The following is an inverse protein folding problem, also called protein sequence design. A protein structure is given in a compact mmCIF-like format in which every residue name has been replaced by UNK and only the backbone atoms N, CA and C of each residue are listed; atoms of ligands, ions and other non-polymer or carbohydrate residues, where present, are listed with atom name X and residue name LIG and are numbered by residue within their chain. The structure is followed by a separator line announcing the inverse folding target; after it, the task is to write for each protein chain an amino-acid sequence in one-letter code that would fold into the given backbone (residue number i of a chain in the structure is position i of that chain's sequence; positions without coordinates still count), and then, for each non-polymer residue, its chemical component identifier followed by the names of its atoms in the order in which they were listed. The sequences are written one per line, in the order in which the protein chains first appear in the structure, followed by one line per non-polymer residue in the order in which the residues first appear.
data_IF_352349204619
#
_entry.id   IF_352349204619
#
_cell.length_a   1.000
_cell.length_b   1.000
_cell.length_c   1.000
_cell.angle_alpha   90.00
_cell.angle_beta   90.00
_cell.angle_gamma   90.00
#
_symmetry.space_group_name_H-M   'P 1'
#
loop_
_entity.id
_entity.type
_entity.pdbx_description
1 polymer ?
#
# COMPACT_ATOMS: atom_id res chain seq x y z
N UNK A 1 -2.08 -30.72 6.92
CA UNK A 1 -0.73 -30.92 7.05
C UNK A 1 -0.01 -29.54 7.09
N UNK A 2 0.40 -28.63 7.88
CA UNK A 2 0.92 -27.66 7.22
C UNK A 2 1.95 -27.58 5.99
N UNK A 3 2.11 -26.60 5.18
CA UNK A 3 3.18 -26.74 4.48
C UNK A 3 4.08 -26.24 4.89
N UNK A 4 5.15 -27.06 5.22
CA UNK A 4 6.72 -26.07 5.46
C UNK A 4 7.28 -25.30 4.53
N UNK A 5 7.26 -24.02 4.96
CA UNK A 5 8.11 -23.54 4.26
C UNK A 5 9.72 -23.42 4.38
N UNK A 6 10.56 -23.76 3.31
CA UNK A 6 12.26 -23.60 3.16
C UNK A 6 12.73 -22.25 2.68
N UNK A 7 11.83 -21.64 1.76
CA UNK A 7 12.17 -20.74 1.08
C UNK A 7 11.45 -19.45 0.98
N UNK A 8 11.57 -18.31 0.82
CA UNK A 8 10.99 -16.88 0.72
C UNK A 8 9.95 -17.12 -0.14
N UNK A 9 8.84 -16.44 -0.31
CA UNK A 9 7.69 -16.36 -1.42
C UNK A 9 8.23 -15.38 -2.22
N UNK A 10 7.50 -14.51 -3.25
CA UNK A 10 7.40 -13.63 -3.59
C UNK A 10 7.53 -12.62 -3.02
N UNK A 11 6.18 -12.91 -2.36
CA UNK A 11 5.87 -11.55 -1.47
C UNK A 11 6.53 -11.29 0.18
N UNK A 12 7.53 -12.65 0.41
CA UNK A 12 8.29 -12.02 1.22
C UNK A 12 9.75 -11.39 0.37
N UNK A 13 10.28 -11.64 -0.63
CA UNK A 13 11.15 -11.01 -1.20
C UNK A 13 10.46 -9.66 -1.41
N UNK A 14 9.58 -9.51 -2.03
CA UNK A 14 9.06 -8.21 -2.00
C UNK A 14 9.02 -6.93 -0.91
N UNK A 15 8.39 -7.88 -0.33
CA UNK A 15 8.39 -7.36 1.55
C UNK A 15 9.70 -6.77 1.76
N UNK A 16 10.77 -7.08 1.75
CA UNK A 16 12.00 -7.50 2.10
C UNK A 16 12.59 -5.57 0.77
N UNK A 17 12.43 -5.94 -0.46
CA UNK A 17 12.39 -4.95 -1.42
C UNK A 17 11.88 -3.80 -1.00
N UNK A 18 10.86 -3.21 -0.52
CA UNK A 18 10.18 -2.29 -0.37
C UNK A 18 10.81 -1.66 1.05
N UNK A 19 11.69 -2.35 1.74
CA UNK A 19 12.20 -1.43 3.12
C UNK A 19 13.32 -1.55 2.56
N UNK A 20 13.99 -2.15 1.81
CA UNK A 20 16.25 -1.85 1.67
C UNK A 20 15.97 -0.68 0.50
N UNK A 21 14.91 -0.82 -0.48
CA UNK A 21 15.05 -0.14 -1.44
C UNK A 21 14.81 1.10 -1.84
N UNK A 22 16.17 2.05 -2.15
CA UNK A 22 16.07 3.87 -2.23
C UNK A 22 16.30 4.05 -3.43
N UNK A 23 16.83 5.45 -3.53
CA UNK A 23 17.57 6.07 -4.55
C UNK A 23 18.77 5.58 -5.18
N UNK A 24 19.74 5.25 -4.00
CA UNK A 24 21.23 5.22 -4.43
C UNK A 24 21.20 3.57 -4.68
N UNK A 25 20.43 2.80 -3.86
CA UNK A 25 20.50 1.36 -4.62
C UNK A 25 20.40 0.90 -5.92
N UNK A 26 19.54 2.20 -6.26
CA UNK A 26 19.43 1.63 -8.20
C UNK A 26 21.01 2.72 -8.80
N UNK A 27 22.17 2.92 -8.30
CA UNK A 27 23.23 2.95 -9.02
C UNK A 27 24.63 2.25 -7.79
N UNK A 28 25.43 2.38 -8.65
CA UNK A 28 26.91 1.49 -7.62
C UNK A 28 27.03 2.71 -6.57
N UNK A 29 27.19 1.99 -5.32
CA UNK A 29 27.51 3.02 -4.28
C UNK A 29 28.22 1.82 -3.22
N UNK A 30 28.92 2.65 -2.26
CA UNK A 30 29.56 1.87 -0.86
C UNK A 30 28.79 2.32 0.06
N UNK A 31 28.17 1.30 0.96
CA UNK A 31 27.72 1.48 2.25
C UNK A 31 28.22 2.15 3.40
N UNK A 32 29.79 1.83 3.42
CA UNK A 32 30.68 1.92 4.04
C UNK A 32 31.53 0.59 5.16
N UNK A 33 32.79 1.23 5.52
CA UNK A 33 33.19 0.17 6.91
C UNK A 33 34.08 -0.68 5.92
N UNK A 34 33.76 -2.43 5.78
CA UNK A 34 34.71 -3.06 4.83
C UNK A 34 33.79 -4.01 4.22
N UNK A 35 32.80 -3.34 3.14
CA UNK A 35 31.62 -3.15 2.70
C UNK A 35 32.31 -3.35 1.43
N UNK A 36 31.77 -4.19 0.35
CA UNK A 36 31.94 -3.91 -1.36
C UNK A 36 31.26 -2.90 -1.96
N UNK A 37 31.73 -2.50 -3.13
CA UNK A 37 31.12 -2.15 -4.38
C UNK A 37 29.83 -2.85 -4.45
N UNK A 38 28.58 -1.94 -4.23
CA UNK A 38 26.90 -2.18 -3.73
C UNK A 38 26.14 -2.17 -4.87
N UNK A 39 25.46 -2.82 -5.13
CA UNK A 39 24.15 -2.35 -6.27
C UNK A 39 23.12 -3.03 -5.73
N UNK A 40 21.91 -2.20 -6.35
CA UNK A 40 20.66 -2.81 -5.82
C UNK A 40 20.39 -3.08 -4.03
N UNK A 41 19.78 -3.16 -3.27
CA UNK A 41 19.46 -3.32 -1.81
C UNK A 41 20.17 -4.38 -0.85
N UNK A 42 21.52 -4.48 -1.89
CA UNK A 42 22.50 -5.32 -0.59
C UNK A 42 23.60 -6.21 -1.90
N UNK A 43 23.29 -6.36 -3.20
CA UNK A 43 24.67 -7.12 -3.79
C UNK A 43 25.88 -6.59 -3.63
N UNK A 44 26.49 -6.57 -2.76
CA UNK A 44 27.28 -6.62 -2.07
C UNK A 44 29.12 -7.63 -3.21
N UNK A 45 29.75 -6.61 -4.09
CA UNK A 45 30.69 -7.33 -5.08
C UNK A 45 31.99 -7.92 -4.50
N UNK A 46 32.46 -7.64 -2.97
CA UNK A 46 33.63 -8.09 -2.37
C UNK A 46 33.66 -9.27 -2.22
N UNK A 47 32.47 -10.56 -1.95
CA UNK A 47 32.92 -11.48 -2.01
C UNK A 47 32.83 -12.51 -2.90
N UNK A 48 31.93 -12.08 -4.09
CA UNK A 48 31.71 -12.52 -5.68
C UNK A 48 32.62 -12.38 -6.66
N UNK A 49 33.18 -13.46 -7.38
CA UNK A 49 33.96 -13.21 -8.55
C UNK A 49 33.40 -12.81 -9.88
N UNK A 50 34.69 -11.54 -10.41
CA UNK A 50 33.87 -10.63 -11.78
C UNK A 50 33.00 -11.87 -12.86
N UNK A 51 33.00 -13.33 -12.89
CA UNK A 51 32.38 -13.96 -13.96
C UNK A 51 31.10 -14.49 -13.40
N UNK A 52 30.85 -14.14 -11.71
CA UNK A 52 29.90 -14.03 -11.07
C UNK A 52 28.62 -12.75 -10.97
N UNK A 53 29.55 -11.77 -10.98
CA UNK A 53 28.93 -10.55 -10.88
C UNK A 53 28.61 -10.08 -12.92
N UNK A 54 29.45 -10.59 -13.18
CA UNK A 54 28.81 -10.19 -15.14
C UNK A 54 27.78 -11.31 -15.13
N UNK A 55 27.56 -12.46 -14.89
CA UNK A 55 26.68 -13.15 -15.02
C UNK A 55 25.69 -12.73 -14.04
N UNK A 56 25.20 -12.54 -13.23
CA UNK A 56 24.13 -11.78 -12.64
C UNK A 56 23.33 -10.85 -12.85
N UNK A 57 24.50 -9.65 -13.49
CA UNK A 57 23.92 -8.49 -14.26
C UNK A 57 23.27 -8.91 -15.73
N UNK A 58 24.02 -9.89 -16.45
CA UNK A 58 23.05 -10.37 -17.78
C UNK A 58 21.53 -10.26 -17.07
N UNK A 59 21.52 -11.81 -16.59
CA UNK A 59 20.67 -12.28 -15.99
C UNK A 59 19.49 -11.59 -15.23
N UNK A 60 19.71 -10.00 -14.89
CA UNK A 60 18.84 -9.18 -14.55
C UNK A 60 18.36 -8.19 -15.66
N UNK A 61 19.00 -8.27 -16.91
CA UNK A 61 18.70 -8.17 -18.66
C UNK A 61 19.58 -6.78 -18.46
N UNK A 62 21.13 -6.60 -17.97
CA UNK A 62 21.92 -5.51 -18.18
C UNK A 62 22.26 -6.56 -19.69
N UNK A 63 22.91 -4.92 -20.53
CA UNK A 63 23.87 -5.59 -21.58
C UNK A 63 24.96 -5.84 -21.19
N UNK A 64 25.75 -6.96 -21.89
CA UNK A 64 27.15 -7.20 -21.91
C UNK A 64 28.16 -6.46 -21.64
N UNK A 65 28.21 -5.11 -21.86
CA UNK A 65 28.84 -3.98 -22.23
C UNK A 65 29.55 -3.48 -20.45
N UNK A 66 27.94 -3.44 -19.91
CA UNK A 66 27.90 -2.35 -18.74
C UNK A 66 27.93 -3.44 -17.49
N UNK A 67 27.27 -4.98 -17.85
CA UNK A 67 27.70 -6.15 -17.01
C UNK A 67 29.00 -6.42 -17.02
N UNK A 68 29.83 -6.49 -18.06
CA UNK A 68 31.35 -6.58 -17.92
C UNK A 68 31.81 -5.41 -17.53
N UNK A 69 31.68 -4.36 -17.56
CA UNK A 69 32.18 -3.06 -16.65
C UNK A 69 31.91 -3.03 -15.19
N UNK A 70 31.30 -3.61 -14.70
CA UNK A 70 30.46 -3.61 -13.18
C UNK A 70 30.96 -4.47 -12.63
N UNK A 71 31.57 -5.77 -13.22
CA UNK A 71 31.78 -6.92 -12.70
C UNK A 71 33.60 -6.76 -12.56
N UNK A 72 34.09 -5.49 -12.74
CA UNK A 72 35.59 -5.00 -12.21
C UNK A 72 35.38 -4.98 -11.22
N UNK A 73 34.79 -4.34 -10.17
CA UNK A 73 34.22 -3.85 -8.67
C UNK A 73 34.23 -5.61 -8.34
N UNK A 74 34.53 -6.93 -8.47
CA UNK A 74 34.24 -8.03 -7.84
C UNK A 74 35.83 -8.06 -7.33
N UNK A 75 35.62 -8.27 -6.20
CA UNK A 75 36.76 -8.52 -4.54
C UNK A 75 37.02 -7.28 -3.80
N UNK A 76 36.94 -6.03 -5.05
CA UNK A 76 36.91 -4.67 -4.03
C UNK A 76 36.30 -4.68 -3.03
N UNK A 77 36.88 -3.96 -1.83
CA UNK A 77 36.31 -3.48 -0.46
C UNK A 77 37.09 -2.12 -0.17
N UNK A 78 36.33 -1.56 1.12
CA UNK A 78 36.79 -0.39 1.51
C UNK A 78 37.32 0.51 0.80
N UNK A 79 38.38 1.54 0.92
CA UNK A 79 38.44 2.58 -0.08
C UNK A 79 38.53 2.47 -1.71
N UNK A 80 39.06 1.15 -1.79
CA UNK A 80 39.11 0.63 -3.21
C UNK A 80 37.44 0.85 -3.87
N UNK A 81 36.71 -0.11 -3.01
CA UNK A 81 35.06 0.37 -3.31
C UNK A 81 34.81 1.16 -3.27
N UNK A 82 35.16 2.25 -2.22
CA UNK A 82 34.27 3.29 -2.26
C UNK A 82 34.42 4.27 -3.66
N UNK A 83 36.33 4.40 -3.99
CA UNK A 83 36.63 5.39 -5.38
C UNK A 83 35.97 4.39 -6.57
N UNK A 84 35.66 3.14 -7.02
CA UNK A 84 35.15 2.30 -8.20
C UNK A 84 33.95 2.58 -7.86
N UNK A 85 33.35 3.02 -6.94
CA UNK A 85 31.63 3.20 -6.79
C UNK A 85 31.16 4.81 -7.08
N UNK A 86 32.28 5.56 -6.81
CA UNK A 86 32.53 6.88 -7.41
C UNK A 86 32.31 7.53 -8.67
N UNK A 87 33.59 7.01 -8.85
CA UNK A 87 33.99 6.95 -10.54
C UNK A 87 32.84 6.55 -11.40
N UNK A 88 32.47 5.45 -10.50
CA UNK A 88 31.56 4.56 -11.80
C UNK A 88 29.77 4.72 -11.17
N UNK A 89 29.68 5.71 -10.63
CA UNK A 89 28.21 6.34 -10.09
C UNK A 89 27.30 6.37 -10.94
N UNK A 90 27.29 7.09 -12.09
CA UNK A 90 26.62 6.98 -13.12
C UNK A 90 26.63 5.52 -14.61
N UNK A 91 27.02 5.10 -14.27
CA UNK A 91 27.49 3.75 -15.16
C UNK A 91 26.31 2.90 -15.01
N UNK A 92 25.36 3.28 -14.37
CA UNK A 92 24.35 2.24 -14.44
C UNK A 92 23.31 2.92 -13.40
N UNK A 93 21.73 2.98 -13.95
CA UNK A 93 20.62 3.53 -12.92
C UNK A 93 20.24 2.54 -13.16
N UNK A 94 19.37 1.40 -12.36
CA UNK A 94 18.43 0.23 -12.54
C UNK A 94 17.27 0.64 -12.88
N UNK A 95 16.61 -0.18 -13.39
CA UNK A 95 15.11 -0.35 -13.11
C UNK A 95 14.57 -1.08 -12.35
N UNK A 96 13.22 -0.68 -11.27
CA UNK A 96 12.70 -1.70 -10.47
C UNK A 96 12.90 -3.42 -10.71
N UNK A 97 12.19 -3.34 -12.11
CA UNK A 97 12.74 -5.26 -11.79
C UNK A 97 13.80 -5.60 -11.89
N UNK A 98 14.74 -5.09 -12.88
CA UNK A 98 16.28 -5.56 -12.04
C UNK A 98 16.30 -5.31 -10.63
N UNK A 99 16.34 -4.61 -9.89
CA UNK A 99 16.83 -4.33 -8.64
C UNK A 99 16.23 -5.27 -7.84
N UNK A 100 14.86 -5.36 -7.89
CA UNK A 100 14.15 -6.53 -7.57
C UNK A 100 14.56 -7.91 -7.91
N UNK A 101 15.03 -8.02 -8.93
CA UNK A 101 15.47 -9.43 -9.50
C UNK A 101 17.13 -9.32 -8.97
N UNK A 102 17.74 -8.60 -8.66
CA UNK A 102 19.08 -8.64 -7.91
C UNK A 102 18.89 -9.56 -6.40
N UNK A 103 17.67 -8.69 -6.04
CA UNK A 103 17.53 -9.20 -4.61
C UNK A 103 17.41 -10.82 -4.48
N UNK A 104 17.21 -12.08 -5.66
CA UNK A 104 17.27 -13.24 -5.48
C UNK A 104 18.43 -13.82 -5.29
N UNK A 105 19.12 -12.97 -5.82
CA UNK A 105 20.87 -13.49 -5.52
C UNK A 105 21.52 -12.84 -3.88
N UNK A 106 20.72 -12.26 -3.27
CA UNK A 106 21.03 -12.35 -1.77
C UNK A 106 20.37 -12.79 -0.89
N UNK A 107 19.35 -13.14 -1.10
CA UNK A 107 18.32 -13.94 0.38
C UNK A 107 18.63 -15.76 0.38
N UNK A 108 19.21 -16.25 -0.36
CA UNK A 108 19.76 -17.13 -0.66
C UNK A 108 20.24 -17.75 0.83
N UNK A 109 21.63 -16.37 1.25
CA UNK A 109 22.56 -17.01 2.29
C UNK A 109 20.95 -16.91 3.67
N UNK A 110 20.47 -16.09 3.63
CA UNK A 110 19.43 -15.73 4.80
C UNK A 110 18.40 -17.05 5.36
N UNK A 111 18.15 -17.53 3.73
CA UNK A 111 17.38 -18.85 3.67
C UNK A 111 18.18 -20.02 4.38
N UNK A 112 19.62 -20.23 4.15
CA UNK A 112 20.42 -21.01 4.44
C UNK A 112 20.63 -20.64 6.02
N UNK A 113 20.88 -19.29 6.95
CA UNK A 113 20.97 -18.83 8.43
C UNK A 113 19.16 -19.77 8.50
N UNK A 114 18.26 -19.14 8.36
CA UNK A 114 16.94 -19.87 8.72
C UNK A 114 16.64 -21.11 8.94
N UNK A 115 17.42 -21.57 7.90
CA UNK A 115 17.07 -23.42 7.88
C UNK A 115 18.04 -24.11 9.30
N UNK A 116 19.04 -23.07 10.03
CA UNK A 116 19.94 -23.45 11.62
C UNK A 116 19.39 -22.87 12.42
N UNK A 117 18.09 -22.12 12.15
CA UNK A 117 17.23 -21.44 13.23
C UNK A 117 15.95 -21.75 13.57
N UNK A 118 14.89 -21.98 12.22
CA UNK A 118 13.40 -22.51 12.30
C UNK A 118 13.41 -23.66 12.10
N UNK A 119 12.31 -24.39 12.60
CA UNK A 119 11.82 -25.71 12.50
C UNK A 119 11.33 -25.50 11.08
N UNK A 120 11.11 -26.51 10.59
CA UNK A 120 10.44 -26.93 9.31
C UNK A 120 8.96 -27.08 9.39
N UNK A 121 8.57 -26.55 10.33
CA UNK A 121 6.92 -25.98 10.51
C UNK A 121 5.91 -25.01 10.16
N UNK A 122 7.00 -23.94 10.05
CA UNK A 122 6.79 -22.55 9.31
C UNK A 122 5.24 -22.47 8.40
N UNK A 123 4.17 -22.02 8.95
CA UNK A 123 3.75 -21.07 7.39
C UNK A 123 4.42 -20.28 6.68
N UNK A 124 3.77 -20.26 5.19
CA UNK A 124 5.14 -19.57 4.34
C UNK A 124 5.06 -17.93 5.36
N UNK A 125 3.99 -17.20 5.84
CA UNK A 125 4.12 -15.95 6.01
C UNK A 125 4.85 -15.93 7.32
N UNK A 126 5.04 -16.81 8.53
CA UNK A 126 5.98 -16.64 9.22
C UNK A 126 7.66 -17.17 9.06
N UNK A 127 7.59 -17.89 8.00
CA UNK A 127 8.96 -18.13 6.80
C UNK A 127 9.58 -16.80 6.50
N UNK A 128 8.70 -16.27 5.91
CA UNK A 128 8.45 -15.07 5.43
C UNK A 128 9.25 -13.95 6.31
N UNK A 129 8.53 -13.91 7.50
CA UNK A 129 8.86 -12.77 8.35
C UNK A 129 10.06 -12.75 9.21
N UNK A 130 10.28 -14.37 9.57
CA UNK A 130 11.70 -14.53 9.74
C UNK A 130 12.62 -14.40 8.73
N UNK A 131 12.59 -14.83 7.61
CA UNK A 131 13.81 -13.85 6.80
C UNK A 131 13.60 -12.43 6.55
N UNK A 132 13.08 -11.94 6.21
CA UNK A 132 12.86 -10.37 6.43
C UNK A 132 13.52 -9.62 7.55
N UNK A 133 12.92 -10.17 8.79
CA UNK A 133 14.02 -9.58 10.24
C UNK A 133 15.32 -10.08 9.67
N UNK A 134 15.78 -11.45 9.43
CA UNK A 134 17.19 -11.74 9.15
C UNK A 134 17.98 -11.27 8.52
N UNK A 135 17.41 -10.32 7.56
CA UNK A 135 17.91 -9.51 6.38
C UNK A 135 18.69 -8.18 7.43
N UNK A 136 17.56 -7.71 8.18
CA UNK A 136 18.38 -6.71 8.87
C UNK A 136 17.61 -6.73 10.28
N UNK A 137 18.64 -7.69 10.96
CA UNK A 137 17.89 -8.10 12.14
C UNK A 137 18.20 -7.10 13.63
N UNK A 138 19.14 -6.47 13.54
CA UNK A 138 19.72 -5.57 14.65
C UNK A 138 20.25 -6.14 15.68
N UNK A 139 20.30 -7.60 15.65
CA UNK A 139 20.52 -8.62 16.94
C UNK A 139 19.20 -9.47 17.11
N UNK A 140 19.16 -10.42 18.55
CA UNK A 140 18.53 -10.69 18.74
C UNK A 140 17.70 -12.11 18.26
N UNK A 141 18.25 -12.55 16.52
CA UNK A 141 17.75 -13.46 15.41
C UNK A 141 17.57 -14.50 16.76
N UNK A 142 18.47 -15.19 17.21
CA UNK A 142 18.43 -16.30 17.92
C UNK A 142 17.14 -16.82 18.88
N UNK A 143 17.23 -15.47 19.50
CA UNK A 143 15.64 -15.26 20.78
C UNK A 143 14.68 -15.38 20.52
N UNK A 144 14.28 -14.82 19.27
CA UNK A 144 13.10 -14.70 17.98
C UNK A 144 12.92 -16.03 17.44
N UNK A 145 13.83 -16.60 17.14
CA UNK A 145 13.83 -18.23 16.63
C UNK A 145 13.30 -19.27 17.47
N UNK A 146 14.12 -18.92 18.67
CA UNK A 146 13.64 -20.23 19.63
C UNK A 146 11.47 -19.69 19.82
N UNK A 147 11.47 -18.47 20.11
CA UNK A 147 9.89 -18.06 20.85
C UNK A 147 9.46 -18.84 19.47
N UNK A 148 9.36 -18.49 17.94
CA UNK A 148 8.36 -19.10 17.00
C UNK A 148 8.75 -20.15 16.76
N UNK A 149 10.16 -21.16 16.96
CA UNK A 149 9.66 -22.37 17.33
C UNK A 149 8.63 -23.38 18.26
N UNK A 150 8.77 -22.49 19.69
CA UNK A 150 7.89 -22.65 20.53
C UNK A 150 6.36 -22.11 20.56
N UNK A 151 6.16 -21.99 19.04
CA UNK A 151 4.64 -21.13 18.62
C UNK A 151 4.16 -20.48 19.13
N UNK A 152 5.32 -19.50 20.39
CA UNK A 152 4.70 -18.03 20.77
C UNK A 152 4.84 -16.64 20.08
N UNK A 153 4.29 -16.73 18.94
CA UNK A 153 4.17 -15.73 17.81
C UNK A 153 3.90 -14.36 18.21
N UNK A 154 3.12 -14.57 19.44
CA UNK A 154 2.92 -12.49 20.21
C UNK A 154 4.15 -11.91 20.53
N UNK A 155 4.99 -13.19 21.70
CA UNK A 155 6.18 -12.70 22.50
C UNK A 155 7.62 -12.79 21.55
N UNK A 156 7.55 -13.38 20.34
CA UNK A 156 8.39 -13.01 19.23
C UNK A 156 8.61 -11.81 18.71
N UNK A 157 6.75 -11.36 18.22
CA UNK A 157 7.06 -10.29 17.67
C UNK A 157 6.47 -8.81 18.38
N UNK A 158 6.33 -8.86 19.76
CA UNK A 158 6.72 -8.25 21.03
C UNK A 158 8.60 -8.43 21.05
N UNK A 159 9.82 -8.91 20.75
CA UNK A 159 10.63 -9.00 20.75
C UNK A 159 11.25 -8.54 19.96
N UNK A 160 11.03 -8.68 18.45
CA UNK A 160 11.30 -8.02 17.28
C UNK A 160 11.00 -6.65 17.44
N UNK A 161 10.27 -6.04 18.18
CA UNK A 161 9.95 -4.50 18.35
C UNK A 161 11.01 -3.78 18.98
N UNK A 162 11.76 -5.01 20.44
CA UNK A 162 12.88 -4.41 20.84
C UNK A 162 13.93 -3.69 20.08
N UNK A 163 14.05 -4.26 18.71
CA UNK A 163 15.62 -4.37 18.17
C UNK A 163 15.34 -3.07 16.88
N UNK A 164 15.37 -2.25 17.87
CA UNK A 164 14.91 -0.72 16.88
C UNK A 164 15.93 0.44 17.06
N UNK A 165 17.11 -0.34 17.64
CA UNK A 165 18.36 0.94 17.74
C UNK A 165 19.59 0.72 17.03
N UNK A 166 20.07 1.55 16.58
CA UNK A 166 21.46 1.59 15.94
C UNK A 166 22.36 2.48 16.36
N UNK A 167 23.61 2.16 16.49
CA UNK A 167 24.58 3.23 17.35
C UNK A 167 24.42 3.74 19.17
N UNK A 168 23.55 2.90 19.49
CA UNK A 168 22.68 3.17 21.22
C UNK A 168 21.49 4.63 21.00
N UNK A 169 21.06 4.65 19.91
CA UNK A 169 20.07 5.37 19.48
C UNK A 169 18.67 4.64 18.74
N UNK A 170 17.60 5.38 19.17
CA UNK A 170 16.48 4.51 18.67
C UNK A 170 16.03 5.39 17.94
N UNK A 171 15.86 4.40 16.46
CA UNK A 171 15.92 5.14 15.21
C UNK A 171 14.61 4.64 14.22
N UNK A 172 14.07 5.87 14.26
CA UNK A 172 12.06 5.25 13.77
C UNK A 172 11.65 4.85 12.58
N UNK A 173 12.39 4.80 11.34
CA UNK A 173 12.80 3.36 10.30
C UNK A 173 12.93 2.19 10.70
N UNK A 174 13.51 2.11 11.55
CA UNK A 174 13.73 0.47 12.70
C UNK A 174 12.26 0.26 13.01
N UNK A 175 11.78 0.96 14.33
CA UNK A 175 10.38 1.35 14.41
C UNK A 175 9.29 0.63 13.60
N UNK A 176 9.07 1.46 12.17
CA UNK A 176 7.85 0.96 11.57
C UNK A 176 8.24 0.00 10.69
N UNK A 177 9.64 -0.61 10.26
CA UNK A 177 10.05 -1.89 10.25
C UNK A 177 9.79 -2.96 10.53
N UNK A 178 9.87 -2.67 12.14
CA UNK A 178 10.08 -4.00 13.07
C UNK A 178 8.26 -4.17 13.51
N UNK A 179 7.68 -3.06 13.57
CA UNK A 179 5.93 -3.04 13.63
C UNK A 179 5.73 -3.75 12.09
N UNK A 180 5.95 -3.69 10.81
CA UNK A 180 5.62 -4.28 9.73
C UNK A 180 6.55 -6.17 9.51
N UNK A 181 7.65 -6.46 10.12
CA UNK A 181 7.89 -7.91 10.18
C UNK A 181 6.90 -8.59 11.56
N UNK A 182 6.69 -7.80 12.17
CA UNK A 182 5.35 -8.59 13.49
C UNK A 182 4.34 -8.76 12.92
N UNK A 183 3.75 -7.60 12.19
CA UNK A 183 2.92 -7.94 11.03
C UNK A 183 2.80 -9.24 10.33
N UNK A 184 3.67 -9.07 9.73
CA UNK A 184 4.08 -10.13 8.87
C UNK A 184 3.97 -12.09 9.20
N UNK A 185 4.82 -11.85 10.69
CA UNK A 185 4.70 -12.92 11.47
C UNK A 185 3.26 -13.76 11.96
N UNK A 186 2.26 -12.48 12.35
CA UNK A 186 1.30 -12.81 12.94
C UNK A 186 0.20 -12.95 12.13
N UNK A 187 -0.06 -12.51 11.50
CA UNK A 187 -0.96 -11.68 10.78
C UNK A 187 -1.01 -12.33 9.16
N UNK A 188 0.34 -12.67 8.31
CA UNK A 188 0.47 -13.31 7.41
C UNK A 188 0.60 -12.42 6.12
N UNK A 189 0.28 -10.64 6.46
CA UNK A 189 -0.61 -10.09 5.90
C UNK A 189 0.30 -8.28 6.36
N UNK A 190 1.31 -7.57 5.37
CA UNK A 190 1.62 -6.51 5.66
C UNK A 190 0.62 -5.59 6.10
N UNK A 191 -0.93 -5.69 5.77
CA UNK A 191 -2.20 -5.41 5.65
C UNK A 191 -3.07 -6.39 5.93
N UNK A 192 -3.63 -6.29 7.33
CA UNK A 192 -4.78 -7.46 7.45
C UNK A 192 -6.10 -7.93 6.48
N UNK A 193 -6.46 -9.18 6.39
CA UNK A 193 -7.34 -10.03 5.37
C UNK A 193 -8.64 -9.32 4.98
N UNK A 194 -8.77 -9.07 3.79
CA UNK A 194 -9.72 -9.97 3.31
C UNK A 194 -9.58 -9.73 1.78
N UNK A 195 -9.47 -11.09 0.97
CA UNK A 195 -10.30 -12.04 -0.10
C UNK A 195 -10.21 -10.99 -0.92
N UNK A 196 -10.01 -11.28 -2.46
CA UNK A 196 -10.50 -11.16 -3.59
C UNK A 196 -11.62 -11.46 -3.51
N UNK A 197 -12.59 -10.61 -3.41
CA UNK A 197 -14.21 -10.94 -3.80
C UNK A 197 -14.70 -9.83 -4.39
N UNK A 198 -15.38 -9.71 -5.56
CA UNK A 198 -16.22 -9.17 -6.00
C UNK A 198 -16.80 -8.69 -5.37
N UNK A 199 -17.71 -7.30 -4.76
CA UNK A 199 -18.50 -7.24 -4.01
C UNK A 199 -20.07 -7.74 -3.62
N UNK A 200 -19.93 -9.01 -3.15
CA UNK A 200 -21.31 -9.46 -2.90
C UNK A 200 -21.95 -9.00 -2.18
N UNK A 201 -23.29 -8.18 -2.71
CA UNK A 201 -24.26 -7.40 -2.20
C UNK A 201 -24.51 -7.24 -0.92
N UNK A 202 -24.10 -7.21 0.50
CA UNK A 202 -24.10 -7.35 1.56
C UNK A 202 -25.49 -6.83 1.97
N UNK A 203 -25.81 -5.78 1.01
CA UNK A 203 -26.64 -4.61 1.50
C UNK A 203 -26.29 -3.50 2.35
N UNK A 204 -25.12 -3.38 2.59
CA UNK A 204 -24.19 -2.48 3.33
C UNK A 204 -24.41 -1.06 2.61
N UNK A 205 -24.80 0.15 3.32
CA UNK A 205 -24.45 1.74 2.78
C UNK A 205 -24.19 2.18 4.07
N UNK A 206 -22.76 2.38 4.35
CA UNK A 206 -22.47 2.91 6.02
C UNK A 206 -20.70 3.66 4.71
N UNK A 207 -19.98 4.58 5.67
CA UNK A 207 -19.47 5.37 5.23
C UNK A 207 -18.43 5.02 4.46
N UNK A 208 -17.71 4.14 5.19
CA UNK A 208 -16.18 3.24 4.65
C UNK A 208 -16.39 2.47 3.72
N UNK A 209 -17.81 1.70 3.55
CA UNK A 209 -17.86 0.78 2.41
C UNK A 209 -18.49 1.54 1.38
N UNK A 210 -18.93 2.79 1.86
CA UNK A 210 -20.09 3.53 0.51
C UNK A 210 -19.05 3.49 -1.16
N UNK A 211 -17.64 3.90 -1.16
CA UNK A 211 -17.17 3.93 -2.16
C UNK A 211 -16.97 2.74 -2.85
N UNK A 212 -16.59 1.45 -1.78
CA UNK A 212 -16.17 -0.09 -2.61
C UNK A 212 -17.23 -0.62 -3.16
N UNK A 213 -18.27 -0.55 -2.74
CA UNK A 213 -19.81 -1.76 -3.04
C UNK A 213 -20.78 -0.86 -3.64
N UNK A 214 -20.30 0.24 -4.33
CA UNK A 214 -20.99 1.06 -5.12
C UNK A 214 -20.41 0.56 -6.45
N UNK A 215 -20.24 0.38 -7.93
CA UNK A 215 -20.00 0.30 -8.86
C UNK A 215 -20.52 1.48 -9.89
N UNK A 216 -21.16 2.31 -9.40
CA UNK A 216 -21.93 3.29 -10.58
C UNK A 216 -22.85 4.94 -9.77
N UNK A 217 -22.29 5.95 -9.86
CA UNK A 217 -22.76 6.69 -8.97
C UNK A 217 -23.29 8.04 -9.89
N UNK A 218 -24.49 8.54 -9.51
CA UNK A 218 -24.33 9.86 -9.65
C UNK A 218 -25.40 11.06 -8.53
N UNK A 219 -25.19 11.98 -8.88
CA UNK A 219 -25.82 12.97 -8.18
C UNK A 219 -27.15 13.22 -8.16
N UNK A 220 -28.18 13.51 -6.60
CA UNK A 220 -29.01 13.55 -6.89
C UNK A 220 -29.30 15.00 -5.44
N UNK A 221 -30.82 15.85 -6.39
CA UNK A 221 -31.08 16.33 -4.88
C UNK A 221 -32.21 16.14 -3.99
N UNK A 222 -32.02 16.09 -2.74
CA UNK A 222 -33.14 15.78 -2.00
C UNK A 222 -34.61 16.23 -2.19
N UNK A 223 -36.14 15.40 -2.40
CA UNK A 223 -37.14 16.29 -2.55
C UNK A 223 -38.12 15.83 -1.45
N UNK A 224 -38.75 17.30 -0.93
CA UNK A 224 -39.74 16.59 -0.31
C UNK A 224 -39.49 16.55 1.23
N UNK A 225 -40.54 16.60 2.36
CA UNK A 225 -40.86 16.83 3.61
C UNK A 225 -39.48 17.87 4.67
N UNK A 226 -39.44 18.12 5.97
CA UNK A 226 -38.51 19.09 6.31
C UNK A 226 -37.38 18.18 6.58
N UNK A 227 -37.35 16.92 6.54
CA UNK A 227 -36.14 16.00 7.15
C UNK A 227 -36.63 14.79 6.15
N UNK A 228 -35.17 14.14 5.70
CA UNK A 228 -35.41 12.60 4.79
C UNK A 228 -34.13 12.05 5.85
N UNK A 229 -34.08 11.33 6.62
CA UNK A 229 -33.63 10.34 7.54
C UNK A 229 -32.82 9.58 6.81
N UNK A 230 -31.26 9.01 7.11
CA UNK A 230 -30.45 8.42 6.43
C UNK A 230 -31.19 6.86 7.25
N UNK A 231 -31.05 5.80 6.44
CA UNK A 231 -31.67 4.70 7.20
C UNK A 231 -30.24 3.43 7.54
N UNK A 232 -30.91 3.01 8.15
CA UNK A 232 -29.42 1.93 8.90
C UNK A 232 -29.29 0.60 7.57
N UNK A 233 -28.51 -0.52 7.51
CA UNK A 233 -28.35 -1.50 6.76
C UNK A 233 -28.42 -2.68 7.28
N UNK A 234 -28.71 -2.57 8.69
CA UNK A 234 -28.32 -3.66 9.44
C UNK A 234 -29.83 -4.31 10.06
N UNK A 235 -30.77 -5.65 10.58
CA UNK A 235 -31.61 -5.60 11.30
C UNK A 235 -32.63 -5.75 10.28
N UNK A 236 -32.21 -6.00 8.90
CA UNK A 236 -33.55 -6.31 8.34
C UNK A 236 -33.87 -4.58 7.43
N UNK A 237 -32.87 -3.84 7.65
CA UNK A 237 -33.36 -2.27 6.90
C UNK A 237 -32.62 -2.39 5.48
N UNK A 238 -32.94 -1.55 4.83
CA UNK A 238 -33.65 -0.60 4.75
C UNK A 238 -35.47 -0.78 5.13
N UNK A 239 -35.92 -1.93 4.68
CA UNK A 239 -37.18 -2.70 4.11
C UNK A 239 -38.00 -2.38 5.81
N UNK A 240 -37.64 -2.36 7.04
CA UNK A 240 -38.80 -2.17 7.84
C UNK A 240 -39.35 -0.97 7.98
N UNK A 241 -38.70 0.05 6.85
CA UNK A 241 -39.28 1.37 7.04
C UNK A 241 -38.62 2.39 7.55
N UNK A 242 -38.91 3.80 7.34
CA UNK A 242 -38.34 4.74 8.47
C UNK A 242 -38.45 4.70 9.81
N UNK A 243 -39.60 4.34 10.45
CA UNK A 243 -39.73 4.27 11.60
C UNK A 243 -38.68 3.47 13.05
N UNK A 244 -38.60 1.82 11.98
CA UNK A 244 -37.69 1.07 12.66
C UNK A 244 -36.26 1.67 12.65
N UNK A 245 -35.91 1.94 10.93
CA UNK A 245 -34.20 2.12 10.46
C UNK A 245 -33.61 3.69 10.42
N UNK A 246 -34.36 4.54 10.65
CA UNK A 246 -33.91 5.86 11.36
C UNK A 246 -32.51 5.99 11.92
N UNK A 247 -31.61 6.68 11.53
CA UNK A 247 -30.05 7.10 11.58
C UNK A 247 -30.61 8.46 12.66
N UNK A 248 -29.55 8.92 13.32
CA UNK A 248 -30.12 10.19 13.53
C UNK A 248 -29.47 11.35 12.62
N UNK A 249 -28.68 10.75 11.81
CA UNK A 249 -28.46 12.05 10.49
C UNK A 249 -29.55 12.33 9.67
N UNK A 250 -29.80 13.13 9.05
CA UNK A 250 -30.84 13.54 8.07
C UNK A 250 -30.54 14.40 6.95
N UNK A 251 -31.22 14.55 5.93
CA UNK A 251 -30.77 15.77 5.00
C UNK A 251 -32.25 16.18 4.50
N UNK A 252 -32.03 17.39 3.99
CA UNK A 252 -33.06 18.46 3.94
C UNK A 252 -33.31 18.78 2.59
N UNK A 253 -34.50 19.24 2.03
CA UNK A 253 -34.46 19.38 0.64
C UNK A 253 -33.82 20.15 -0.32
N UNK A 254 -33.12 20.29 -0.70
CA UNK A 254 -32.36 20.96 -1.84
C UNK A 254 -31.38 20.29 -1.44
N UNK A 255 -30.65 20.05 -0.34
CA UNK A 255 -29.12 18.49 -0.30
C UNK A 255 -28.88 18.09 -1.57
N UNK A 256 -27.68 17.89 -2.04
CA UNK A 256 -27.22 17.55 -2.87
C UNK A 256 -26.35 16.17 -2.33
N UNK A 257 -26.89 14.88 -2.85
CA UNK A 257 -26.57 13.24 -2.48
C UNK A 257 -25.33 12.82 -3.57
N UNK A 258 -24.51 12.18 -2.77
CA UNK A 258 -24.24 10.93 -4.17
C UNK A 258 -24.97 9.95 -3.87
N UNK A 259 -25.22 9.34 -5.21
CA UNK A 259 -26.42 8.32 -4.99
C UNK A 259 -25.67 6.68 -5.83
N UNK A 260 -25.70 5.92 -5.17
CA UNK A 260 -25.40 4.27 -5.79
C UNK A 260 -26.29 3.91 -5.41
N UNK A 261 -25.88 1.96 -5.25
CA UNK A 261 -27.09 1.37 -5.33
C UNK A 261 -28.56 0.84 -4.90
N UNK A 262 -29.59 0.25 -5.75
CA UNK A 262 -30.75 0.68 -5.25
C UNK A 262 -31.04 -0.75 -4.52
N UNK A 263 -32.02 -0.69 -3.32
CA UNK A 263 -32.55 -2.10 -2.67
C UNK A 263 -33.86 -1.79 -2.16
N UNK A 264 -34.37 -2.47 -3.12
CA UNK A 264 -36.34 -2.37 -2.87
C UNK A 264 -36.37 -0.72 -3.41
N UNK A 265 -37.41 -0.42 -2.87
CA UNK A 265 -37.58 1.51 -2.94
C UNK A 265 -36.89 2.37 -2.33
N UNK A 266 -35.22 1.64 -2.31
CA UNK A 266 -34.24 2.93 -1.10
C UNK A 266 -33.29 2.60 -2.29
N UNK A 267 -32.40 3.65 -2.37
CA UNK A 267 -30.93 3.70 -2.27
C UNK A 267 -30.10 4.08 -1.66
N UNK A 268 -28.80 3.84 -1.30
CA UNK A 268 -27.53 3.91 -1.03
C UNK A 268 -27.27 5.09 -1.31
N UNK A 269 -27.09 5.96 -0.27
CA UNK A 269 -26.87 7.40 -0.79
C UNK A 269 -25.54 8.02 0.77
N UNK A 270 -24.86 8.70 0.10
CA UNK A 270 -23.74 9.57 0.89
C UNK A 270 -23.78 10.82 1.01
N UNK A 271 -23.93 11.46 1.85
CA UNK A 271 -24.26 13.28 2.28
C UNK A 271 -23.14 13.46 2.83
N UNK A 272 -22.19 14.33 1.95
CA UNK A 272 -21.10 15.48 2.10
C UNK A 272 -21.04 16.22 2.99
N UNK A 273 -21.04 16.39 4.27
CA UNK A 273 -21.02 17.38 5.48
C UNK A 273 -19.78 17.85 5.71
N UNK A 274 -19.68 18.85 6.91
CA UNK A 274 -18.70 19.21 7.63
C UNK A 274 -17.56 18.55 8.16
N UNK A 275 -17.56 17.29 8.64
CA UNK A 275 -16.88 16.41 9.07
C UNK A 275 -16.49 15.17 8.42
N UNK A 276 -16.76 15.45 6.78
CA UNK A 276 -17.22 14.06 6.39
C UNK A 276 -17.76 13.95 5.50
N UNK A 277 -18.78 13.23 6.02
CA UNK A 277 -19.83 13.16 5.33
C UNK A 277 -20.70 11.69 6.56
N UNK A 278 -22.07 11.62 5.11
CA UNK A 278 -22.87 10.17 6.16
C UNK A 278 -23.40 9.53 5.22
N UNK A 279 -23.45 8.21 5.29
CA UNK A 279 -24.02 7.21 4.35
C UNK A 279 -25.29 6.77 5.21
N UNK A 280 -26.23 5.90 4.02
CA UNK A 280 -27.27 5.51 4.43
C UNK A 280 -28.50 5.21 3.63
N UNK A 281 -29.44 4.31 3.74
CA UNK A 281 -30.28 4.43 2.77
C UNK A 281 -31.61 5.40 2.83
N UNK A 282 -31.91 5.64 1.63
CA UNK A 282 -33.05 6.77 1.23
C UNK A 282 -34.36 6.23 0.35
N UNK A 283 -35.39 6.70 0.45
CA UNK A 283 -36.18 6.58 -0.30
C UNK A 283 -35.83 6.81 -1.38
N UNK A 284 -36.57 6.24 -2.79
CA UNK A 284 -35.83 6.55 -4.04
C UNK A 284 -37.14 7.52 -4.33
N UNK A 285 -38.03 8.14 -4.33
CA UNK A 285 -38.79 8.79 -4.58
C UNK A 285 -39.04 10.20 -4.04
N UNK A 286 -37.88 10.21 -2.60
CA UNK A 286 -37.36 11.42 -2.26
C UNK A 286 -36.08 12.11 -2.85
N UNK A 287 -35.52 11.63 -3.94
CA UNK A 287 -34.06 11.57 -4.56
C UNK A 287 -34.71 12.21 -5.98
N UNK A 288 -34.04 13.65 -6.56
CA UNK A 288 -34.61 13.46 -7.77
C UNK A 288 -33.07 13.71 -8.95
N UNK A 289 -32.86 12.56 -9.65
CA UNK A 289 -31.33 12.15 -9.97
C UNK A 289 -31.34 13.72 -10.55
N UNK A 290 -29.90 14.49 -11.08
CA UNK A 290 -29.02 15.05 -11.49
C UNK A 290 -28.68 14.27 -12.52
N UNK A 291 -28.74 15.31 -13.69
CA UNK A 291 -28.03 14.63 -15.03
C UNK A 291 -26.50 14.42 -14.66
N UNK A 292 -25.96 13.45 -15.60
CA UNK A 292 -24.38 12.84 -15.39
C UNK A 292 -24.04 13.70 -16.83
N UNK A 293 -22.88 14.42 -16.47
CA UNK A 293 -22.20 14.51 -17.87
C UNK A 293 -21.67 13.33 -18.74
N UNK A 294 -21.86 13.39 -19.47
CA UNK A 294 -21.19 12.55 -20.34
C UNK A 294 -20.05 12.59 -21.57
N UNK A 295 -19.27 13.86 -21.63
CA UNK A 295 -17.46 14.11 -21.64
C UNK A 295 -17.03 14.98 -20.13
N UNK A 296 -16.13 14.24 -19.65
CA UNK A 296 -15.34 14.73 -18.52
C UNK A 296 -14.18 15.38 -19.23
N UNK A 297 -13.58 16.48 -19.15
CA UNK A 297 -12.38 16.93 -20.17
C UNK A 297 -11.31 17.00 -18.71
N UNK A 298 -10.31 16.56 -19.27
CA UNK A 298 -9.25 15.91 -18.16
C UNK A 298 -8.61 17.06 -17.09
N UNK A 299 -9.04 18.06 -17.50
CA UNK A 299 -8.63 19.76 -16.59
C UNK A 299 -10.04 19.55 -15.50
N UNK A 300 -10.99 19.00 -15.67
CA UNK A 300 -12.26 19.27 -13.95
C UNK A 300 -11.67 18.25 -13.60
N UNK A 301 -10.81 16.79 -13.66
CA UNK A 301 -9.97 16.39 -12.57
C UNK A 301 -8.73 16.41 -11.87
N UNK A 302 -8.02 17.83 -12.49
CA UNK A 302 -6.37 18.59 -12.12
C UNK A 302 -7.26 19.00 -10.88
N UNK A 303 -6.26 19.07 -9.70
CA UNK A 303 -6.01 19.93 -8.27
C UNK A 303 -5.67 18.84 -7.28
N UNK A 304 -6.09 19.35 -6.14
CA UNK A 304 -5.95 18.80 -4.69
C UNK A 304 -7.38 18.51 -4.45
N UNK A 305 -7.28 17.34 -3.87
CA UNK A 305 -8.11 16.89 -3.09
C UNK A 305 -7.83 16.34 -2.11
N UNK A 306 -9.33 16.42 -0.79
CA UNK A 306 -9.00 15.91 0.49
C UNK A 306 -10.12 15.24 0.85
N UNK A 307 -9.66 14.59 1.98
CA UNK A 307 -10.69 13.57 3.01
C UNK A 307 -9.84 13.63 3.77
N UNK A 308 -10.67 14.44 4.87
CA UNK A 308 -9.89 14.82 6.59
C UNK A 308 -8.56 15.22 6.13
N UNK A 309 -7.42 14.63 6.35
CA UNK A 309 -6.23 14.75 6.08
C UNK A 309 -5.43 14.12 4.84
N UNK A 310 -6.01 12.89 4.49
CA UNK A 310 -5.91 12.26 3.42
C UNK A 310 -5.74 13.02 1.81
N UNK A 311 -5.15 13.10 1.54
CA UNK A 311 -4.91 13.74 0.38
C UNK A 311 -4.78 12.99 -0.85
N UNK A 312 -5.13 13.58 -2.41
CA UNK A 312 -4.95 13.07 -4.01
C UNK A 312 -4.45 14.41 -4.61
N UNK A 313 -3.17 14.58 -5.38
CA UNK A 313 -3.13 15.47 -6.54
C UNK A 313 -3.20 14.74 -7.50
N UNK A 314 -4.46 15.29 -8.51
CA UNK A 314 -4.50 14.87 -9.92
C UNK A 314 -4.09 15.96 -10.99
N UNK A 315 -2.96 15.30 -12.14
CA UNK A 315 -2.26 16.45 -12.67
C UNK A 315 -2.08 15.86 -14.07
N UNK A 316 -2.87 16.32 -14.90
CA UNK A 316 -3.40 16.25 -16.41
C UNK A 316 -1.66 16.20 -17.04
N UNK A 317 -1.21 15.49 -17.99
CA UNK A 317 -0.38 14.97 -18.48
C UNK A 317 -0.88 15.63 -20.44
N UNK A 318 0.41 15.67 -21.01
CA UNK A 318 0.10 16.03 -22.88
C UNK A 318 -0.42 14.97 -23.66
N UNK A 319 -0.24 13.81 -22.83
CA UNK A 319 -0.68 12.32 -23.94
C UNK A 319 -2.16 12.10 -23.40
N UNK A 320 -3.36 12.51 -22.71
CA UNK A 320 -4.14 12.72 -22.53
C UNK A 320 -4.58 11.75 -20.81
N UNK A 321 -3.33 11.59 -20.16
CA UNK A 321 -3.18 10.33 -18.86
C UNK A 321 -3.19 11.76 -18.08
N UNK A 322 -3.71 11.00 -16.14
CA UNK A 322 -3.70 12.10 -15.38
C UNK A 322 -2.47 11.32 -14.45
N UNK A 323 -1.83 11.57 -13.73
CA UNK A 323 -0.80 11.03 -12.71
C UNK A 323 -1.64 11.31 -11.59
N UNK A 324 -1.99 10.34 -11.02
CA UNK A 324 -2.49 10.48 -9.32
C UNK A 324 -1.20 10.16 -8.36
N UNK A 325 -1.23 11.57 -7.58
CA UNK A 325 0.17 11.01 -6.41
C UNK A 325 -0.81 11.40 -4.95
N UNK A 326 -0.56 10.86 -3.88
CA UNK A 326 -1.43 10.57 -2.68
C UNK A 326 -1.02 9.95 -1.54
N UNK A 327 -1.59 10.96 -0.61
CA UNK A 327 -0.91 10.12 0.73
C UNK A 327 -2.18 10.24 1.56
N UNK A 328 -1.95 9.12 2.27
CA UNK A 328 -3.02 8.39 3.46
C UNK A 328 -2.91 8.57 4.71
N UNK A 329 -3.65 8.18 5.99
CA UNK A 329 -2.91 8.34 6.88
C UNK A 329 -3.89 7.23 8.38
N UNK A 330 -3.84 6.82 9.00
CA UNK A 330 -4.15 5.96 9.82
C UNK A 330 -3.89 6.20 11.73
N UNK A 331 -4.60 6.67 12.67
CA UNK A 331 -5.86 7.09 12.21
C UNK A 331 -6.24 8.54 12.09
N UNK A 332 -4.83 9.35 11.64
CA UNK A 332 -4.96 10.61 11.41
C UNK A 332 -3.45 11.12 10.87
N UNK A 333 -3.00 12.22 10.27
CA UNK A 333 -1.63 12.55 9.82
C UNK A 333 -1.01 13.01 11.06
N UNK A 334 -1.44 13.61 12.00
CA UNK A 334 -1.15 13.98 13.24
C UNK A 334 -2.48 13.60 14.35
N UNK A 335 -1.78 12.15 14.79
CA UNK A 335 -2.57 11.13 15.73
C UNK A 335 -2.10 12.10 17.26
N UNK A 336 -2.73 11.71 18.41
CA UNK A 336 -2.19 12.35 19.48
C UNK A 336 -1.33 11.46 19.86
N UNK A 337 0.16 11.76 20.59
CA UNK A 337 0.93 11.16 20.48
C UNK A 337 0.87 10.39 22.28
N UNK A 338 0.14 10.44 22.98
CA UNK A 338 -0.51 9.91 24.38
C UNK A 338 -1.22 8.35 24.29
N UNK A 339 -2.29 8.09 22.61
CA UNK A 339 -3.32 7.49 21.95
C UNK A 339 -2.31 6.87 20.85
N UNK A 340 -1.40 7.56 20.06
CA UNK A 340 -0.67 6.51 18.96
C UNK A 340 0.92 7.16 18.84
N UNK A 341 1.51 6.85 20.42
CA UNK A 341 3.00 6.87 20.47
C UNK A 341 4.27 6.53 19.20
N UNK A 342 3.27 5.87 18.30
CA UNK A 342 4.08 5.24 16.94
C UNK A 342 3.90 6.32 15.98
N UNK A 343 2.84 7.76 16.01
CA UNK A 343 2.88 7.77 14.95
C UNK A 343 1.77 7.59 13.97
N UNK A 344 1.79 8.11 12.74
CA UNK A 344 0.67 7.42 12.26
C UNK A 344 1.10 6.15 11.53
N UNK A 345 0.29 4.66 10.78
CA UNK A 345 0.22 4.39 9.93
C UNK A 345 0.37 5.27 8.38
N UNK A 346 0.59 4.68 7.83
CA UNK A 346 0.98 5.82 6.56
C UNK A 346 0.93 4.65 4.96
N UNK A 347 0.24 5.89 3.54
CA UNK A 347 0.22 4.99 3.07
C UNK A 347 0.33 6.19 2.00
N UNK A 348 0.96 5.86 0.17
CA UNK A 348 1.11 6.43 -0.41
C UNK A 348 0.25 5.65 -2.06
N UNK A 349 0.16 6.76 -3.40
CA UNK A 349 0.04 5.93 -4.23
C UNK A 349 1.05 7.04 -5.33
N UNK A 350 1.42 6.96 -6.23
CA UNK A 350 1.85 7.45 -7.53
C UNK A 350 1.97 6.76 -8.65
N UNK A 351 0.86 7.40 -9.50
CA UNK A 351 0.56 5.90 -10.75
C UNK A 351 -0.30 6.90 -11.89
N UNK A 352 -0.10 6.22 -12.79
CA UNK A 352 -0.56 7.22 -14.23
C UNK A 352 -1.71 6.12 -14.88
N UNK A 353 -2.59 6.57 -15.31
CA UNK A 353 -3.45 5.89 -16.34
C UNK A 353 -4.62 7.12 -16.89
N UNK A 354 -5.49 6.61 -18.48
CA UNK A 354 -6.00 7.38 -18.82
C UNK A 354 -8.08 7.04 -17.93
N UNK A 355 -8.04 8.79 -17.97
CA UNK A 355 -9.68 8.50 -18.24
C UNK A 355 -10.50 7.83 -18.59
N UNK A 356 -11.39 7.23 -18.47
CA UNK A 356 -12.39 6.63 -19.17
C UNK A 356 -14.04 7.61 -18.23
N UNK A 357 -13.99 8.39 -19.30
CA UNK A 357 -15.23 9.09 -18.92
C UNK A 357 -15.30 9.78 -17.50
N UNK A 358 -16.10 9.59 -16.61
CA UNK A 358 -15.85 9.70 -15.16
C UNK A 358 -14.85 9.09 -14.34
N UNK A 359 -14.63 7.92 -14.67
CA UNK A 359 -13.81 6.71 -13.90
C UNK A 359 -12.21 6.86 -14.07
N UNK A 360 -10.93 6.95 -13.34
CA UNK A 360 -9.81 6.80 -13.51
C UNK A 360 -9.21 5.76 -12.55
N UNK A 361 -8.97 4.88 -12.89
CA UNK A 361 -8.32 3.72 -12.33
C UNK A 361 -6.85 3.57 -12.62
N UNK A 362 -6.25 3.65 -11.65
CA UNK A 362 -4.47 3.49 -11.92
C UNK A 362 -4.23 2.55 -10.82
N UNK A 363 -2.97 2.03 -10.92
CA UNK A 363 -2.17 0.82 -10.37
C UNK A 363 -0.69 1.36 -10.36
N UNK A 364 -0.49 0.90 -9.17
CA UNK A 364 1.55 1.12 -9.41
C UNK A 364 1.93 0.42 -10.26
N UNK A 365 2.70 0.53 -11.25
CA UNK A 365 3.48 -0.88 -11.86
C UNK A 365 2.92 -1.31 -13.27
N UNK A 366 2.08 -0.63 -13.62
CA UNK A 366 1.01 -1.16 -14.49
C UNK A 366 1.79 -1.61 -15.70
N UNK A 367 1.75 -3.13 -16.22
CA UNK A 367 2.25 -3.99 -17.21
C UNK A 367 3.63 -5.00 -16.78
N UNK A 368 4.39 -5.09 -15.98
CA UNK A 368 4.68 -5.92 -16.06
C UNK A 368 5.06 -7.22 -14.62
N UNK A 369 4.33 -6.10 -13.60
CA UNK A 369 4.58 -7.02 -12.15
C UNK A 369 3.33 -6.98 -11.41
N UNK A 370 2.33 -6.66 -12.10
CA UNK A 370 0.80 -6.13 -11.03
C UNK A 370 0.18 -7.70 -10.58
N UNK A 371 0.04 -7.93 -9.45
CA UNK A 371 -0.13 -8.92 -8.42
C UNK A 371 -1.07 -8.24 -8.05
N UNK A 372 -1.73 -9.46 -6.90
CA UNK A 372 -2.66 -9.37 -5.64
C UNK A 372 -2.15 -8.13 -4.71
N UNK A 373 -0.66 -7.52 -4.57
CA UNK A 373 -0.71 -7.00 -3.76
C UNK A 373 -0.39 -5.33 -4.44
N UNK A 374 -0.18 -5.31 -5.39
CA UNK A 374 -0.16 -4.24 -6.50
C UNK A 374 -1.33 -3.06 -5.37
N UNK A 375 -0.74 -1.61 -5.18
CA UNK A 375 -1.45 -0.89 -5.01
C UNK A 375 -2.57 -0.26 -6.41
N UNK A 376 -3.94 -0.08 -5.85
CA UNK A 376 -4.74 -0.25 -7.06
C UNK A 376 -5.86 0.73 -6.49
N UNK A 377 -5.91 1.87 -7.50
CA UNK A 377 -6.95 3.38 -6.54
C UNK A 377 -8.24 3.32 -7.82
N UNK A 378 -9.21 3.03 -7.63
CA UNK A 378 -10.15 3.70 -8.63
C UNK A 378 -10.65 4.75 -8.28
N UNK A 379 -10.83 6.33 -8.81
CA UNK A 379 -12.07 7.65 -8.69
C UNK A 379 -12.84 7.46 -9.49
N UNK A 380 -13.92 8.37 -9.19
CA UNK A 380 -15.14 8.65 -9.81
C UNK A 380 -15.26 10.17 -9.90
N UNK A 381 -15.15 10.89 -10.75
CA UNK A 381 -15.80 12.82 -11.00
C UNK A 381 -17.31 12.36 -10.82
N UNK A 382 -17.38 13.21 -10.03
CA UNK A 382 -18.92 13.59 -9.64
C UNK A 382 -19.14 15.37 -9.09
N UNK A 383 -18.83 15.82 -10.27
CA UNK A 383 -19.14 17.60 -10.31
C UNK A 383 -17.72 18.02 -9.20
N UNK A 384 -17.58 18.55 -8.24
CA UNK A 384 -16.10 18.81 -7.36
C UNK A 384 -16.43 18.17 -6.33
N UNK A 385 -16.93 16.85 -6.54
CA UNK A 385 -16.56 15.20 -5.32
C UNK A 385 -15.78 14.58 -6.07
N UNK A 386 -15.17 14.19 -5.33
CA UNK A 386 -14.21 12.70 -5.82
C UNK A 386 -14.27 11.00 -4.97
N UNK A 387 -15.10 9.98 -5.51
CA UNK A 387 -15.60 8.92 -4.84
C UNK A 387 -14.17 8.11 -5.18
N UNK A 388 -13.68 7.69 -4.11
CA UNK A 388 -12.61 7.04 -4.18
C UNK A 388 -12.49 5.69 -3.42
N UNK A 389 -11.95 4.82 -3.92
CA UNK A 389 -11.87 3.19 -3.58
C UNK A 389 -10.12 2.70 -3.88
N UNK A 390 -9.70 2.43 -3.06
CA UNK A 390 -8.52 1.26 -3.02
C UNK A 390 -8.91 -0.07 -3.14
N UNK A 391 -7.55 -0.92 -3.24
CA UNK A 391 -7.74 -2.72 -2.92
C UNK A 391 -7.24 -2.94 -1.79
N UNK A 392 -7.00 -1.86 -0.58
CA UNK A 392 -6.33 -1.70 0.89
C UNK A 392 -4.74 -2.29 0.33
N UNK A 393 -4.48 -2.22 -0.51
CA UNK A 393 -2.62 -2.19 -0.70
C UNK A 393 -1.74 -1.41 -0.89
N UNK A 394 -2.67 -0.08 -0.80
CA UNK A 394 -1.82 1.20 -0.67
C UNK A 394 -1.33 1.35 0.41
N UNK A 395 -1.18 1.26 1.51
CA UNK A 395 -0.76 1.23 2.64
C UNK A 395 -0.47 0.06 4.13
N UNK A 396 0.17 0.69 5.05
CA UNK A 396 0.05 0.08 6.00
C UNK A 396 -1.61 -0.38 6.62
N UNK A 397 -1.45 -1.02 8.04
CA UNK A 397 -2.52 -1.19 8.84
C UNK A 397 -3.69 -0.33 9.12
N UNK A 398 -4.55 -0.65 8.34
CA UNK A 398 -6.07 0.37 8.39
C UNK A 398 -5.81 1.54 7.85
N UNK A 399 -4.83 1.70 6.87
CA UNK A 399 -4.55 3.00 5.84
C UNK A 399 -5.71 2.31 4.82
N UNK A 400 -6.58 3.26 4.38
CA UNK A 400 -7.20 3.22 3.04
C UNK A 400 -7.58 4.92 2.44
N UNK A 401 -7.20 5.07 1.21
CA UNK A 401 -7.76 5.95 0.68
C UNK A 401 -9.36 5.89 -0.18
N UNK A 402 -10.07 4.81 0.74
CA UNK A 402 -11.22 4.24 -0.08
C UNK A 402 -12.40 5.54 1.03
N UNK A 403 -12.38 6.47 0.59
CA UNK A 403 -13.67 7.62 0.67
C UNK A 403 -14.15 9.01 -0.32
N UNK A 404 -14.57 10.15 0.25
CA UNK A 404 -15.16 10.88 -0.63
C UNK A 404 -14.28 12.43 -0.81
N UNK A 405 -13.24 12.16 -1.67
CA UNK A 405 -12.85 13.42 -1.76
C UNK A 405 -13.30 14.57 -1.81
N UNK A 406 -12.94 16.35 -1.39
CA UNK A 406 -13.60 17.32 -2.02
C UNK A 406 -12.31 18.17 -2.48
N UNK A 407 -12.90 18.93 -3.83
CA UNK A 407 -11.46 19.52 -4.79
C UNK A 407 -11.08 21.28 -3.76
N UNK A 408 -9.50 21.01 -3.24
CA UNK A 408 -9.50 21.83 -2.38
C UNK A 408 -9.74 23.01 -3.01
N UNK A 409 -9.96 24.13 -2.25
CA UNK A 409 -9.99 25.31 -2.98
C UNK A 409 -8.93 26.22 -4.06
#
# INVERSE_FOLDING_TARGET
MKSSATKISEKGLWFIYKQEANSESRQLHWPGGSSGVTLGPGYDMSKRSAAEVRRDMITIGMNEKDATHISAAAGLAGDAARNFAKDNKTLVVLAEAQEYALLRYIVPQYEERMRQYVDNSLSQHEYDAMVCYAYNSGGGLGKVAVLVNEDKFDEAANLIKKYVYSAGRRVSGLEKRRDDESNLLLHGSSAVLRVNATPTDDGSCRNGNFPLVNNTFALAKVTGKPNVYLLKDMEGCPLKGEAACRQRAYVIEGDTLIVGRAKGGYRCVFYPNKTGGSAGWVAADRLRLLPTATVVPSRAWAGQWRNGDDTLQLIPNGDGTLTMNGDAYWPSANPDPQMRPSGPNLGSVTARNAPEGNRLEVSENSGTYENEHTCKVTARLLGDLLVVADNSNCGGNNVSFTGIYRKSP
#
